data_IF_931643287599
#
_entry.id   IF_931643287599
#
_cell.length_a   1.000
_cell.length_b   1.000
_cell.length_c   1.000
_cell.angle_alpha   90.00
_cell.angle_beta   90.00
_cell.angle_gamma   90.00
#
_symmetry.space_group_name_H-M   'P 1'
#
loop_
_entity.id
_entity.type
_entity.pdbx_description
1 polymer ?
#
# COMPACT_ATOMS: atom_id res chain seq x y z
N UNK A 1 -6.24 -6.52 2.15
CA UNK A 1 -5.62 -6.91 3.63
C UNK A 1 -4.12 -6.04 3.96
N UNK A 2 -3.98 -5.82 5.16
CA UNK A 2 -2.31 -5.26 5.31
C UNK A 2 -1.46 -6.59 6.02
N UNK A 3 -0.90 -6.55 5.19
CA UNK A 3 0.24 -7.65 6.08
C UNK A 3 0.13 -7.87 7.48
N UNK A 4 0.61 -8.55 8.56
CA UNK A 4 0.57 -8.14 10.09
C UNK A 4 2.22 -7.67 10.53
N UNK A 5 3.11 -8.03 9.43
CA UNK A 5 4.27 -7.63 9.50
C UNK A 5 4.39 -6.51 9.51
N UNK A 6 3.74 -5.87 8.88
CA UNK A 6 3.65 -4.27 8.80
C UNK A 6 3.39 -3.39 9.28
N UNK A 7 2.39 -3.91 10.19
CA UNK A 7 1.39 -3.44 11.42
C UNK A 7 2.63 -3.58 12.65
N UNK A 8 3.28 -4.66 13.09
CA UNK A 8 4.00 -5.12 13.59
C UNK A 8 5.78 -3.99 13.47
N UNK A 9 5.98 -4.01 12.29
CA UNK A 9 7.07 -2.59 11.95
C UNK A 9 7.27 -1.29 12.43
N UNK A 10 5.85 -1.08 11.82
CA UNK A 10 5.11 0.50 11.38
C UNK A 10 4.44 1.04 12.27
N UNK A 11 3.81 0.28 13.15
CA UNK A 11 2.71 0.51 14.36
C UNK A 11 1.55 0.08 13.96
N UNK A 12 0.29 0.73 14.47
CA UNK A 12 -0.82 0.64 13.89
C UNK A 12 -1.09 1.90 12.79
N UNK A 13 -1.77 1.17 11.91
CA UNK A 13 -2.49 2.48 10.34
C UNK A 13 -3.88 3.13 10.96
N UNK A 14 -3.98 4.00 11.12
CA UNK A 14 -5.21 4.98 11.68
C UNK A 14 -6.20 4.62 10.74
N UNK A 15 -7.60 4.87 11.33
CA UNK A 15 -9.01 5.05 10.69
C UNK A 15 -8.62 5.67 9.18
N UNK A 16 -7.82 6.81 8.98
CA UNK A 16 -8.10 7.50 8.14
C UNK A 16 -6.92 8.04 7.98
N UNK A 17 -6.76 7.51 6.21
CA UNK A 17 -5.14 7.44 5.35
C UNK A 17 -5.68 8.23 4.54
N UNK A 18 -4.44 9.10 4.28
CA UNK A 18 -4.29 10.13 2.65
C UNK A 18 -2.96 9.43 2.51
N UNK A 19 -3.52 9.26 0.65
CA UNK A 19 -3.00 8.49 -0.35
C UNK A 19 -2.46 9.05 -1.17
N UNK A 20 -1.00 9.26 -1.35
CA UNK A 20 -0.57 10.39 -2.39
C UNK A 20 -0.09 9.79 -3.55
N UNK A 21 -0.72 9.88 -5.08
CA UNK A 21 -0.17 9.41 -6.05
C UNK A 21 1.39 10.14 -6.90
N UNK A 22 1.70 9.47 -7.05
CA UNK A 22 3.43 9.87 -7.91
C UNK A 22 3.16 11.73 -8.98
N UNK A 23 1.26 10.98 -9.31
CA UNK A 23 1.00 12.29 -10.13
C UNK A 23 0.13 13.88 -8.78
N UNK A 24 0.72 13.04 -7.62
CA UNK A 24 0.37 14.23 -6.99
C UNK A 24 -1.00 14.28 -6.78
N UNK A 25 -1.78 13.21 -6.41
CA UNK A 25 -3.46 13.17 -6.56
C UNK A 25 -3.88 12.74 -5.17
N UNK A 26 -4.43 12.93 -4.49
CA UNK A 26 -4.78 12.71 -2.70
C UNK A 26 -5.91 11.98 -2.69
N UNK A 27 -5.63 10.85 -2.22
CA UNK A 27 -7.06 9.76 -2.01
C UNK A 27 -7.10 9.51 -0.18
N UNK A 28 -8.37 9.97 0.10
CA UNK A 28 -8.83 9.64 1.40
C UNK A 28 -9.14 7.93 1.38
N UNK A 29 -8.72 7.40 2.15
CA UNK A 29 -9.51 6.25 2.29
C UNK A 29 -9.58 5.78 3.70
N UNK A 30 -10.21 4.93 4.17
CA UNK A 30 -10.40 4.05 5.78
C UNK A 30 -10.02 3.06 5.58
N UNK A 31 -9.48 2.30 6.76
CA UNK A 31 -8.81 1.31 7.16
C UNK A 31 -10.29 0.79 8.51
N UNK A 32 -10.14 -0.60 8.08
CA UNK A 32 -11.17 -1.42 9.12
C UNK A 32 -10.11 -2.63 9.92
N UNK A 33 -10.58 -2.72 10.91
CA UNK A 33 -9.88 -4.21 11.47
C UNK A 33 -11.29 -4.35 11.78
N UNK A 34 -10.88 -6.35 11.51
CA UNK A 34 -11.59 -7.53 11.63
C UNK A 34 -10.47 -8.69 12.05
N UNK A 35 -10.95 -8.79 13.51
CA UNK A 35 -10.30 -9.44 14.36
C UNK A 35 -8.63 -9.04 14.19
N UNK A 36 -7.68 -9.42 14.21
CA UNK A 36 -5.90 -9.09 14.08
C UNK A 36 -5.73 -8.78 12.76
N UNK A 37 -6.70 -8.54 12.05
CA UNK A 37 -6.18 -8.23 10.30
C UNK A 37 -6.70 -6.26 10.33
N UNK A 38 -6.17 -5.79 9.41
CA UNK A 38 -5.80 -4.81 9.37
C UNK A 38 -6.49 -4.67 7.58
N UNK A 39 -7.54 -4.29 7.07
CA UNK A 39 -7.91 -3.52 5.31
C UNK A 39 -7.82 -2.31 5.24
N UNK A 40 -7.68 -1.52 4.44
CA UNK A 40 -8.20 -0.65 3.61
C UNK A 40 -9.36 -0.85 2.78
N UNK A 41 -10.28 0.08 3.38
CA UNK A 41 -12.02 0.03 3.49
C UNK A 41 -12.27 0.74 2.23
N UNK A 42 -12.88 2.07 2.52
CA UNK A 42 -13.36 3.20 2.11
C UNK A 42 -12.31 3.84 1.03
N UNK A 43 -12.75 4.40 -0.32
CA UNK A 43 -11.79 4.76 -0.94
C UNK A 43 -11.09 3.58 -1.96
N UNK A 44 -10.43 2.31 -1.64
CA UNK A 44 -9.77 1.65 -2.11
C UNK A 44 -10.74 1.29 -3.42
N UNK A 45 -11.31 0.95 -3.28
CA UNK A 45 -12.02 0.48 -4.77
C UNK A 45 -12.54 1.68 -5.69
N UNK A 46 -12.64 2.54 -5.43
CA UNK A 46 -12.43 3.97 -6.24
C UNK A 46 -11.04 3.92 -6.86
N UNK A 47 -9.72 4.10 -6.26
CA UNK A 47 -9.08 3.86 -6.37
C UNK A 47 -8.56 2.90 -7.20
N UNK A 48 -8.23 1.84 -7.48
CA UNK A 48 -8.55 0.44 -7.88
C UNK A 48 -9.30 0.96 -9.20
N UNK A 49 -10.25 1.22 -9.29
CA UNK A 49 -11.07 1.41 -10.72
C UNK A 49 -10.61 2.69 -11.72
N UNK A 50 -9.84 4.03 -10.67
CA UNK A 50 -9.52 5.21 -10.97
C UNK A 50 -8.31 4.59 -11.97
N UNK A 51 -7.43 3.97 -11.30
CA UNK A 51 -5.99 3.47 -11.80
C UNK A 51 -6.05 1.97 -12.62
N UNK A 52 -6.75 1.86 -12.91
CA UNK A 52 -7.20 0.45 -14.22
C UNK A 52 -6.22 -0.78 -12.64
N UNK A 53 -6.18 -0.91 -11.75
CA UNK A 53 -5.61 -2.32 -10.92
C UNK A 53 -5.91 -3.52 -11.53
N UNK A 54 -5.37 -4.27 -11.94
CA UNK A 54 -5.21 -5.65 -12.37
C UNK A 54 -4.73 -6.77 -11.61
N UNK A 55 -5.66 -7.60 -11.35
CA UNK A 55 -4.93 -8.99 -10.69
C UNK A 55 -3.43 -9.18 -11.17
N UNK A 56 -2.65 -9.44 -10.45
CA UNK A 56 -1.28 -9.49 -10.68
C UNK A 56 -0.55 -8.20 -10.72
N UNK A 57 -1.05 -6.93 -10.47
CA UNK A 57 -0.10 -5.85 -9.89
C UNK A 57 0.41 -5.33 -9.09
N UNK A 58 1.39 -4.82 -8.55
CA UNK A 58 1.57 -4.66 -7.49
C UNK A 58 1.36 -3.02 -7.01
N UNK A 59 0.90 -2.46 -5.84
CA UNK A 59 0.81 -1.48 -5.32
C UNK A 59 1.28 -1.22 -3.76
N UNK A 60 2.45 -0.99 -3.99
CA UNK A 60 3.48 0.31 -2.62
C UNK A 60 3.10 0.92 -2.17
N UNK A 61 2.81 0.96 -0.53
CA UNK A 61 2.59 2.52 0.08
C UNK A 61 3.78 2.51 0.76
N UNK A 62 4.30 4.15 0.92
CA UNK A 62 5.20 4.65 2.15
C UNK A 62 4.94 5.73 2.66
N UNK A 63 5.03 5.32 4.21
CA UNK A 63 4.31 6.31 4.98
C UNK A 63 4.84 7.38 5.12
N UNK A 64 4.76 8.56 5.33
CA UNK A 64 5.43 9.53 5.31
C UNK A 64 4.94 10.65 6.68
N UNK A 65 3.74 10.21 6.56
CA UNK A 65 3.90 10.89 8.13
C UNK A 65 2.70 9.65 9.02
N UNK A 66 1.91 9.74 10.36
CA UNK A 66 1.05 9.01 11.08
C UNK A 66 -0.04 8.64 9.90
N UNK A 67 -0.87 9.10 9.24
CA UNK A 67 -1.94 9.47 8.48
C UNK A 67 -1.33 9.68 6.60
N UNK A 68 -0.15 9.79 6.42
CA UNK A 68 -0.10 10.27 4.80
C UNK A 68 1.10 9.51 4.66
N UNK A 69 0.62 8.78 3.38
CA UNK A 69 1.07 7.81 2.22
C UNK A 69 1.41 7.63 1.14
N UNK A 70 2.46 7.59 0.72
CA UNK A 70 2.23 7.67 -1.16
C UNK A 70 2.63 6.70 -1.41
N UNK A 71 1.82 6.48 -2.60
CA UNK A 71 1.90 5.14 -3.48
C UNK A 71 2.45 5.16 -4.77
N UNK A 72 3.19 3.76 -5.14
CA UNK A 72 3.37 3.76 -6.50
C UNK A 72 2.94 2.41 -7.06
N UNK A 73 2.95 2.05 -8.41
CA UNK A 73 1.81 1.62 -8.85
C UNK A 73 3.03 0.59 -9.51
N UNK A 74 3.37 -0.72 -9.94
CA UNK A 74 3.97 -1.54 -10.45
C UNK A 74 3.11 -2.27 -11.62
N UNK A 75 3.80 -2.54 -12.79
CA UNK A 75 3.10 -3.57 -13.50
C UNK A 75 3.22 -5.09 -13.35
N UNK A 76 2.53 -5.85 -14.26
CA UNK A 76 2.49 -7.34 -14.24
C UNK A 76 4.15 -7.67 -14.51
N UNK A 77 4.89 -6.84 -15.18
CA UNK A 77 6.61 -7.08 -15.42
C UNK A 77 7.53 -6.99 -14.19
N UNK A 78 6.88 -6.40 -13.03
CA UNK A 78 7.60 -6.43 -11.99
C UNK A 78 9.43 -6.71 -12.21
N UNK A 79 9.89 -5.56 -12.83
CA UNK A 79 11.07 -6.01 -13.34
C UNK A 79 12.04 -5.45 -12.35
N UNK A 80 12.23 -6.46 -10.83
CA UNK A 80 13.53 -5.82 -9.81
C UNK A 80 14.61 -6.14 -10.29
N UNK A 81 15.27 -5.65 -10.95
CA UNK A 81 16.80 -5.63 -11.13
C UNK A 81 17.15 -5.86 -9.56
N UNK A 82 17.53 -6.97 -9.06
CA UNK A 82 17.62 -7.59 -7.94
C UNK A 82 19.39 -6.58 -7.82
N UNK A 83 19.05 -5.97 -7.04
CA UNK A 83 20.33 -4.94 -6.68
C UNK A 83 20.60 -5.40 -5.25
N UNK A 84 21.81 -6.32 -5.11
CA UNK A 84 22.50 -7.36 -3.78
C UNK A 84 22.16 -5.94 -2.94
N UNK A 85 21.85 -6.95 -1.84
CA UNK A 85 21.64 -6.05 -0.29
C UNK A 85 22.61 -4.86 0.19
N UNK A 86 22.35 -4.06 0.65
CA UNK A 86 23.27 -3.15 1.31
C UNK A 86 21.84 -2.67 2.00
N UNK A 87 21.50 -3.10 3.30
CA UNK A 87 20.66 -2.26 4.05
C UNK A 87 21.23 -1.20 4.32
N UNK A 88 20.71 0.06 3.81
CA UNK A 88 20.84 1.59 4.17
C UNK A 88 20.12 2.41 4.33
N UNK A 89 20.02 3.08 5.54
CA UNK A 89 18.66 3.54 5.79
C UNK A 89 18.11 4.38 4.89
N UNK A 90 16.82 3.76 4.95
CA UNK A 90 15.44 4.59 4.72
C UNK A 90 14.18 3.99 5.05
N UNK A 91 13.19 4.70 5.90
CA UNK A 91 11.85 3.87 6.41
C UNK A 91 11.09 3.73 5.21
N UNK A 92 11.94 3.29 4.25
CA UNK A 92 10.93 2.57 2.76
C UNK A 92 10.61 1.48 3.08
N UNK A 93 9.63 0.92 3.24
CA UNK A 93 9.42 -0.50 3.40
C UNK A 93 8.17 -0.72 2.51
N UNK A 94 8.39 -1.78 1.21
CA UNK A 94 7.32 -1.71 0.29
C UNK A 94 6.37 -3.07 0.56
N UNK A 95 4.90 -2.27 0.83
CA UNK A 95 4.12 -2.91 0.97
C UNK A 95 3.56 -3.14 -0.37
N UNK A 96 4.05 -4.67 -0.55
CA UNK A 96 3.55 -5.19 -2.20
C UNK A 96 1.69 -5.86 -1.78
N UNK A 97 1.06 -4.87 -2.22
CA UNK A 97 -0.32 -5.71 -2.31
C UNK A 97 -0.72 -6.69 -3.27
N UNK A 98 -0.75 -8.23 -3.64
CA UNK A 98 -0.94 -8.47 -4.73
C UNK A 98 -2.11 -8.84 -4.44
N UNK A 99 -2.84 -8.48 -5.38
CA UNK A 99 -4.26 -8.31 -5.55
C UNK A 99 -4.75 -9.29 -5.68
N UNK A 100 -5.41 -10.13 -4.57
CA UNK A 100 -6.23 -11.18 -4.63
C UNK A 100 -7.77 -10.53 -4.38
N UNK A 101 -8.27 -11.29 -5.51
CA UNK A 101 -10.09 -11.02 -5.63
C UNK A 101 -10.44 -12.04 -4.62
N UNK A 102 -10.61 -12.08 -3.83
CA UNK A 102 -11.56 -12.61 -2.94
C UNK A 102 -13.20 -12.65 -3.55
N UNK A 103 -12.95 -13.82 -3.88
CA UNK A 103 -14.56 -14.29 -4.48
C UNK A 103 -15.52 -14.50 -3.95
#
# INVERSE_FOLDING_TARGET
MIPKAFVKWFGEIPSNIIVTTNTGCNWRMTTRREGNDTFIDQGWTAFAVAHQLKVGQFVTFRKMSSFEYSVVIFDHTCTEVVSRCAYHGDDTMCVVFELHVRS
#
